data_IF_208145103718
#
_entry.id   IF_208145103718
#
_cell.length_a   1.000
_cell.length_b   1.000
_cell.length_c   1.000
_cell.angle_alpha   90.00
_cell.angle_beta   90.00
_cell.angle_gamma   90.00
#
_symmetry.space_group_name_H-M   'P 1'
#
loop_
_entity.id
_entity.type
_entity.pdbx_description
1 polymer ?
#
# COMPACT_ATOMS: atom_id res chain seq x y z
N UNK A 1 -30.74 -72.60 -15.66
CA UNK A 1 -30.01 -73.49 -16.51
C UNK A 1 -29.82 -72.32 -17.89
N UNK A 2 -28.54 -72.11 -18.37
CA UNK A 2 -28.20 -71.85 -19.38
C UNK A 2 -28.63 -70.62 -20.11
N UNK A 3 -27.58 -69.55 -20.20
CA UNK A 3 -26.92 -69.12 -21.21
C UNK A 3 -27.49 -68.99 -22.53
N UNK A 4 -27.72 -67.04 -22.70
CA UNK A 4 -27.08 -66.92 -24.16
C UNK A 4 -26.16 -65.10 -24.20
N UNK A 5 -25.16 -65.16 -24.00
CA UNK A 5 -24.59 -64.01 -24.56
C UNK A 5 -24.35 -63.82 -25.57
N UNK A 6 -25.01 -62.50 -26.55
CA UNK A 6 -24.68 -61.97 -27.34
C UNK A 6 -23.97 -60.41 -27.43
N UNK A 7 -22.93 -60.38 -27.92
CA UNK A 7 -22.20 -59.00 -28.29
C UNK A 7 -22.37 -58.41 -29.24
N UNK A 8 -23.11 -57.08 -29.92
CA UNK A 8 -23.52 -56.51 -30.58
C UNK A 8 -22.61 -55.52 -30.47
N UNK A 9 -21.75 -54.95 -31.22
CA UNK A 9 -20.61 -53.98 -31.74
C UNK A 9 -21.76 -53.04 -32.76
N UNK A 10 -22.19 -51.69 -31.56
CA UNK A 10 -21.98 -50.27 -32.57
C UNK A 10 -20.99 -49.15 -32.29
N UNK A 11 -20.97 -49.59 -33.69
CA UNK A 11 -19.91 -47.78 -33.50
C UNK A 11 -20.76 -47.13 -33.70
N UNK A 12 -20.77 -46.07 -33.16
CA UNK A 12 -21.40 -44.52 -33.97
C UNK A 12 -20.40 -43.43 -33.36
N UNK A 13 -20.25 -43.01 -34.99
CA UNK A 13 -20.57 -41.46 -34.46
C UNK A 13 -19.56 -40.52 -33.97
N UNK A 14 -18.27 -40.45 -34.23
CA UNK A 14 -17.93 -38.94 -33.92
C UNK A 14 -19.07 -37.52 -34.31
N UNK A 15 -19.02 -37.16 -32.67
CA UNK A 15 -20.13 -35.87 -32.54
C UNK A 15 -18.68 -34.97 -32.65
N UNK A 16 -17.64 -34.71 -33.75
CA UNK A 16 -17.24 -33.17 -33.66
C UNK A 16 -18.16 -32.03 -32.95
N UNK A 17 -17.63 -31.78 -31.83
CA UNK A 17 -18.20 -30.43 -31.29
C UNK A 17 -17.38 -29.59 -31.93
N UNK A 18 -18.15 -28.61 -32.86
CA UNK A 18 -17.66 -27.33 -32.80
C UNK A 18 -17.45 -26.63 -31.66
N UNK A 19 -16.21 -26.32 -31.19
CA UNK A 19 -15.71 -25.42 -30.10
C UNK A 19 -15.93 -24.61 -30.48
N UNK A 20 -16.76 -23.41 -30.33
CA UNK A 20 -16.87 -22.01 -30.83
C UNK A 20 -16.19 -21.36 -29.76
N UNK A 21 -14.39 -21.27 -30.43
CA UNK A 21 -13.46 -20.42 -29.56
C UNK A 21 -13.94 -18.74 -29.75
N UNK A 22 -14.82 -18.60 -28.46
CA UNK A 22 -15.11 -16.74 -28.02
C UNK A 22 -13.60 -16.25 -28.31
N UNK A 23 -13.12 -15.18 -29.15
CA UNK A 23 -12.07 -14.48 -28.94
C UNK A 23 -11.97 -13.83 -27.43
N UNK A 24 -11.16 -14.52 -26.52
CA UNK A 24 -10.89 -13.69 -25.87
C UNK A 24 -10.38 -12.51 -26.02
N UNK A 25 -11.39 -12.03 -25.20
CA UNK A 25 -11.45 -10.08 -25.20
C UNK A 25 -10.08 -10.05 -24.62
N UNK A 26 -9.20 -9.30 -24.93
CA UNK A 26 -7.81 -9.64 -24.70
C UNK A 26 -8.14 -7.73 -23.11
N UNK A 27 -8.49 -8.26 -21.84
CA UNK A 27 -8.61 -7.28 -20.76
C UNK A 27 -6.82 -6.39 -21.53
N UNK A 28 -7.20 -5.01 -21.06
CA UNK A 28 -6.61 -4.35 -21.10
C UNK A 28 -5.46 -3.77 -20.30
N UNK A 29 -4.16 -3.75 -20.57
CA UNK A 29 -3.08 -3.93 -19.76
C UNK A 29 -3.02 -3.23 -18.20
N UNK A 30 -2.94 -4.04 -17.14
CA UNK A 30 -3.12 -3.80 -15.86
C UNK A 30 -2.75 -2.17 -16.04
N UNK A 31 -3.03 -1.22 -15.34
CA UNK A 31 -2.11 0.24 -14.86
C UNK A 31 -1.32 -0.23 -14.20
N UNK A 32 0.09 1.14 -14.73
CA UNK A 32 1.05 0.69 -14.37
C UNK A 32 1.19 1.25 -12.79
N UNK A 33 2.29 0.52 -11.71
CA UNK A 33 2.41 0.80 -10.29
C UNK A 33 2.73 1.85 -10.59
N UNK A 34 2.07 2.59 -8.84
CA UNK A 34 2.49 4.14 -8.35
C UNK A 34 3.81 4.11 -7.66
N UNK A 35 4.51 4.83 -7.95
CA UNK A 35 6.20 4.85 -7.19
C UNK A 35 5.81 5.45 -5.30
N UNK A 36 6.18 5.28 -4.64
CA UNK A 36 5.91 5.50 -3.36
C UNK A 36 6.67 5.61 -2.31
N UNK A 37 7.07 7.14 -1.64
CA UNK A 37 8.27 6.90 -0.80
C UNK A 37 7.85 7.11 0.72
N UNK A 38 8.32 5.99 1.20
CA UNK A 38 8.12 5.97 2.71
C UNK A 38 8.91 6.39 3.23
N UNK A 39 8.93 7.35 4.81
CA UNK A 39 9.60 7.56 5.16
C UNK A 39 9.10 7.79 7.04
N UNK A 40 9.83 6.84 7.73
CA UNK A 40 9.43 6.50 9.29
C UNK A 40 10.37 7.62 9.91
N UNK A 41 9.81 8.14 10.69
CA UNK A 41 10.50 9.05 11.72
C UNK A 41 10.51 9.12 13.27
N UNK A 42 11.26 9.20 14.11
CA UNK A 42 11.24 9.25 15.29
C UNK A 42 11.06 11.00 15.56
N UNK A 43 9.91 11.26 16.07
CA UNK A 43 9.70 13.34 16.82
C UNK A 43 10.13 12.95 18.00
N UNK A 44 10.80 14.41 18.77
CA UNK A 44 10.68 14.35 20.04
C UNK A 44 11.01 16.19 20.79
N UNK A 45 10.70 16.09 22.25
CA UNK A 45 11.32 17.53 22.27
C UNK A 45 12.55 17.63 22.78
N UNK A 46 13.58 18.96 22.56
CA UNK A 46 14.47 18.75 22.72
C UNK A 46 14.83 20.21 23.34
N UNK A 47 16.38 20.79 23.89
CA UNK A 47 16.15 22.13 24.24
C UNK A 47 16.54 23.07 22.80
N UNK A 48 17.38 22.17 22.11
CA UNK A 48 17.27 22.87 20.33
C UNK A 48 16.33 21.91 19.54
N UNK A 49 16.35 22.90 18.80
CA UNK A 49 15.47 21.94 16.92
C UNK A 49 16.52 21.68 16.11
N UNK A 50 15.85 20.52 15.43
CA UNK A 50 17.11 19.58 14.89
C UNK A 50 16.11 19.14 13.77
N UNK A 51 16.09 18.56 12.59
CA UNK A 51 15.93 17.93 11.92
C UNK A 51 16.72 17.40 10.63
N UNK A 52 16.98 15.89 10.45
CA UNK A 52 17.73 15.37 9.37
C UNK A 52 17.42 16.00 7.94
N UNK A 53 18.22 16.03 7.13
CA UNK A 53 18.49 16.61 6.26
C UNK A 53 17.69 15.88 5.10
N UNK A 54 17.68 14.68 5.19
CA UNK A 54 16.12 14.24 4.07
C UNK A 54 14.94 14.38 4.39
N UNK A 55 14.14 14.85 5.94
CA UNK A 55 13.08 15.74 6.23
C UNK A 55 12.74 17.22 5.39
N UNK A 56 13.72 18.00 5.38
CA UNK A 56 13.86 19.09 5.05
C UNK A 56 12.63 19.41 3.98
N UNK A 57 11.65 18.18 3.12
CA UNK A 57 11.16 18.26 2.45
C UNK A 57 9.11 18.69 3.31
N UNK A 58 9.54 17.61 4.19
CA UNK A 58 8.42 18.14 5.10
C UNK A 58 8.42 18.93 6.36
N UNK A 59 9.34 19.95 5.78
CA UNK A 59 9.65 21.41 7.41
C UNK A 59 8.05 21.79 7.58
N UNK A 60 7.79 22.06 6.26
CA UNK A 60 6.19 23.18 6.61
C UNK A 60 5.23 21.86 6.95
N UNK A 61 5.16 20.96 7.11
CA UNK A 61 4.09 20.02 7.33
C UNK A 61 4.43 19.73 8.67
N UNK A 62 5.83 19.29 9.45
CA UNK A 62 5.90 18.99 10.59
C UNK A 62 6.07 20.35 11.54
N UNK A 63 6.04 21.56 10.92
CA UNK A 63 5.83 22.80 11.78
C UNK A 63 4.19 23.06 12.10
N UNK A 64 3.46 22.12 11.50
CA UNK A 64 2.41 22.63 12.00
C UNK A 64 1.44 21.82 12.32
N UNK A 65 0.42 22.13 13.64
CA UNK A 65 -0.13 20.98 14.52
C UNK A 65 -0.91 19.91 13.41
N UNK A 66 -0.76 18.25 14.15
CA UNK A 66 -0.12 18.72 15.57
C UNK A 66 1.06 18.25 15.99
N UNK A 67 2.00 18.04 14.66
CA UNK A 67 3.27 17.56 14.56
C UNK A 67 4.45 18.59 15.72
N UNK A 68 3.39 20.09 15.78
CA UNK A 68 4.41 21.64 15.68
C UNK A 68 4.78 21.21 17.67
N UNK A 69 4.41 20.40 18.73
CA UNK A 69 4.63 20.15 19.53
C UNK A 69 5.87 19.07 19.77
N UNK A 70 6.70 19.16 18.46
CA UNK A 70 7.72 18.29 18.61
C UNK A 70 8.82 18.92 17.77
N UNK A 71 9.80 19.26 18.60
CA UNK A 71 11.07 20.67 17.43
C UNK A 71 12.12 19.71 17.14
N UNK A 72 11.76 18.20 17.41
CA UNK A 72 13.33 17.34 16.72
C UNK A 72 13.07 16.25 16.26
N UNK A 73 13.02 16.08 14.72
CA UNK A 73 13.13 14.71 13.64
C UNK A 73 14.25 13.97 13.20
N UNK A 74 14.17 12.88 13.27
CA UNK A 74 15.17 11.97 13.25
C UNK A 74 14.56 11.34 12.54
N UNK A 75 15.36 10.95 11.10
CA UNK A 75 14.80 9.46 10.15
C UNK A 75 15.21 8.14 10.53
N UNK A 76 14.21 7.37 10.83
CA UNK A 76 14.53 6.26 10.94
C UNK A 76 14.70 5.20 9.96
N UNK A 77 13.92 5.16 9.24
CA UNK A 77 13.81 4.35 8.02
C UNK A 77 13.59 5.05 6.35
N UNK A 78 13.52 4.78 5.59
CA UNK A 78 13.34 5.61 4.05
C UNK A 78 13.14 4.35 3.43
N UNK A 79 11.91 3.90 2.69
CA UNK A 79 11.84 3.15 1.87
C UNK A 79 11.05 3.39 0.23
N UNK A 80 11.48 3.17 -0.55
CA UNK A 80 10.69 3.09 -2.01
C UNK A 80 9.51 1.82 -2.53
N UNK A 81 8.94 1.90 -2.59
CA UNK A 81 7.60 1.11 -2.92
C UNK A 81 6.71 1.16 -4.08
N UNK A 82 6.65 0.62 -5.39
CA UNK A 82 6.25 0.11 -6.32
C UNK A 82 4.35 -0.23 -6.10
N UNK A 83 3.68 0.64 -5.45
CA UNK A 83 2.04 0.59 -5.43
C UNK A 83 1.46 -0.73 -6.56
N UNK A 84 1.01 -1.62 -6.45
CA UNK A 84 0.04 -1.89 -7.19
C UNK A 84 -1.44 -1.98 -7.24
N UNK A 85 -2.35 -1.61 -7.75
CA UNK A 85 -3.90 -1.16 -7.61
C UNK A 85 -4.34 -2.44 -6.96
N UNK A 86 -4.60 -2.67 -5.94
CA UNK A 86 -5.55 -3.34 -4.81
C UNK A 86 -5.05 -4.27 -4.48
N UNK A 87 -3.30 -4.10 -4.27
CA UNK A 87 -2.65 -5.10 -4.37
C UNK A 87 -2.30 -4.65 -2.78
N UNK A 88 -2.00 -5.02 -1.40
CA UNK A 88 -1.58 -4.93 -0.05
C UNK A 88 -0.09 -5.12 -0.33
N UNK A 89 1.01 -3.76 0.24
CA UNK A 89 2.26 -3.65 0.17
C UNK A 89 2.49 -3.33 1.67
N UNK A 90 3.62 -4.36 1.98
CA UNK A 90 3.79 -4.58 3.52
C UNK A 90 5.11 -3.54 3.96
N UNK A 91 5.24 -2.62 4.14
CA UNK A 91 6.57 -1.77 4.69
C UNK A 91 6.89 -1.25 6.08
N UNK A 92 7.89 -2.62 6.15
CA UNK A 92 8.69 -2.85 7.26
C UNK A 92 9.22 -1.81 7.82
N UNK A 93 8.54 -1.36 9.11
CA UNK A 93 9.02 0.26 10.12
C UNK A 93 10.36 -0.63 11.31
N UNK A 94 10.88 0.12 11.71
CA UNK A 94 11.85 0.35 13.05
C UNK A 94 10.88 0.37 13.77
N UNK A 95 9.83 0.64 13.83
CA UNK A 95 8.90 0.76 14.86
C UNK A 95 7.53 0.43 14.81
N UNK A 96 7.29 -0.94 14.31
CA UNK A 96 6.34 -1.51 13.74
C UNK A 96 6.14 -2.08 11.86
N UNK A 97 5.11 -1.81 11.67
CA UNK A 97 4.82 -2.09 10.73
C UNK A 97 3.66 -1.45 9.74
N UNK A 98 3.97 -0.70 8.58
CA UNK A 98 2.51 -0.15 7.45
C UNK A 98 1.91 -1.12 6.54
N UNK A 99 1.06 -1.12 6.23
CA UNK A 99 0.35 -1.28 4.89
C UNK A 99 -0.49 -0.68 4.01
N UNK A 100 0.57 -0.89 2.59
CA UNK A 100 -0.43 0.39 1.97
C UNK A 100 -0.94 -0.48 0.82
N UNK A 101 -1.81 0.16 0.78
CA UNK A 101 -2.72 -0.27 -0.22
C UNK A 101 -3.08 1.21 -2.10
N UNK A 102 -2.94 0.92 -3.27
CA UNK A 102 -3.31 1.74 -4.08
C UNK A 102 -4.78 1.37 -4.11
N UNK A 103 -5.21 2.36 -4.01
CA UNK A 103 -7.31 2.17 -4.67
C UNK A 103 -7.22 2.70 -5.79
N UNK A 104 -6.68 3.93 -6.66
CA UNK A 104 -6.88 4.21 -7.68
C UNK A 104 -5.89 5.38 -7.97
N UNK A 105 -6.29 5.96 -8.96
CA UNK A 105 -5.80 7.55 -9.59
C UNK A 105 -7.07 7.80 -9.24
N UNK A 106 -7.32 9.58 -8.88
CA UNK A 106 -8.82 10.22 -8.90
C UNK A 106 -8.42 11.59 -10.02
N UNK A 107 -9.08 11.60 -10.58
CA UNK A 107 -9.35 13.06 -11.59
C UNK A 107 -7.71 13.47 -12.10
N UNK A 108 -6.94 11.80 -12.69
CA UNK A 108 -6.15 11.89 -13.14
C UNK A 108 -4.78 12.48 -12.22
N UNK A 109 -4.51 12.48 -11.33
CA UNK A 109 -3.91 13.68 -10.89
C UNK A 109 -3.75 13.27 -9.14
N UNK A 110 -4.66 12.65 -8.60
CA UNK A 110 -4.88 12.55 -7.43
C UNK A 110 -4.59 10.76 -7.36
N UNK A 111 -3.82 10.32 -6.22
CA UNK A 111 -3.76 9.47 -5.47
C UNK A 111 -4.84 8.89 -4.40
N UNK A 112 -4.85 8.05 -4.95
CA UNK A 112 -6.29 7.37 -3.84
C UNK A 112 -5.83 5.85 -3.14
N UNK A 113 -4.96 5.96 -1.96
CA UNK A 113 -4.11 5.40 -0.79
C UNK A 113 -4.83 5.00 0.06
N UNK A 114 -5.14 3.57 0.40
CA UNK A 114 -5.36 3.16 2.07
C UNK A 114 -4.25 2.70 2.81
N UNK A 115 -3.71 3.30 3.66
CA UNK A 115 -3.05 2.91 4.78
C UNK A 115 -3.41 2.57 6.18
N UNK A 116 -2.53 0.86 6.37
CA UNK A 116 -2.73 1.08 7.94
C UNK A 116 -1.36 1.04 8.46
N UNK A 117 -1.40 1.60 9.88
CA UNK A 117 0.14 1.33 10.61
C UNK A 117 -0.26 0.91 11.99
N UNK A 118 0.68 -0.17 12.07
CA UNK A 118 0.81 -0.66 13.72
C UNK A 118 2.34 -0.28 14.47
N UNK A 119 2.04 -0.24 15.53
CA UNK A 119 3.17 0.15 16.08
C UNK A 119 4.06 -1.33 16.70
N UNK A 120 5.06 -0.85 17.06
CA UNK A 120 6.18 -2.15 17.81
C UNK A 120 5.36 -3.22 18.65
N UNK A 121 3.98 -3.06 19.15
CA UNK A 121 3.49 -4.07 19.64
C UNK A 121 2.38 -4.53 19.04
N UNK A 122 2.22 -4.42 17.84
CA UNK A 122 1.29 -4.53 17.37
C UNK A 122 -0.28 -3.81 17.12
N UNK A 123 -0.03 -3.22 17.86
CA UNK A 123 -1.28 -2.25 17.90
C UNK A 123 -1.64 -1.19 17.09
N UNK A 124 -2.86 -1.06 16.31
CA UNK A 124 -3.27 -0.47 14.91
C UNK A 124 -3.33 0.96 15.83
N UNK A 125 -2.46 1.57 15.11
CA UNK A 125 -2.91 3.57 15.48
C UNK A 125 -3.27 4.38 14.41
N UNK A 126 -3.34 4.10 13.14
CA UNK A 126 -4.24 4.35 11.74
C UNK A 126 -4.52 3.52 10.78
N UNK A 127 -5.65 3.94 10.58
CA UNK A 127 -6.13 2.81 9.51
C UNK A 127 -6.97 3.76 8.76
N UNK A 128 -6.64 4.32 7.68
CA UNK A 128 -7.05 5.57 7.05
C UNK A 128 -7.36 5.32 5.30
N UNK A 129 -8.17 5.80 4.87
CA UNK A 129 -7.96 6.13 2.89
C UNK A 129 -7.53 7.80 3.03
N UNK A 130 -7.04 7.85 2.23
CA UNK A 130 -6.93 9.07 1.87
C UNK A 130 -6.55 9.46 0.22
N UNK A 131 -7.28 10.51 -0.55
CA UNK A 131 -6.97 10.74 -1.87
C UNK A 131 -6.12 12.33 -1.66
N UNK A 132 -5.21 12.22 -2.57
CA UNK A 132 -4.16 13.33 -1.95
C UNK A 132 -3.34 13.61 -3.74
N UNK A 133 -3.22 14.60 -4.08
CA UNK A 133 -2.25 14.96 -5.32
C UNK A 133 -0.86 14.22 -5.35
N UNK A 134 -0.76 13.75 -6.47
CA UNK A 134 0.79 13.15 -6.62
C UNK A 134 1.70 14.07 -6.07
N UNK A 135 2.98 14.00 -5.60
CA UNK A 135 4.32 14.83 -4.99
C UNK A 135 4.13 15.20 -3.68
N UNK A 136 2.45 15.17 -3.20
CA UNK A 136 1.92 15.84 -1.95
C UNK A 136 2.64 14.68 -0.89
N UNK A 137 2.66 15.38 0.14
CA UNK A 137 3.35 14.71 1.47
C UNK A 137 2.20 14.50 2.25
N UNK A 138 1.77 13.04 2.88
CA UNK A 138 1.02 12.70 3.68
C UNK A 138 1.43 12.61 5.02
N UNK A 139 1.60 12.73 6.05
CA UNK A 139 2.02 12.54 7.85
C UNK A 139 0.90 12.11 8.34
N UNK A 140 1.24 10.85 8.98
CA UNK A 140 0.72 10.20 9.84
C UNK A 140 1.19 10.11 11.07
N UNK A 141 0.72 10.33 12.51
CA UNK A 141 1.84 9.92 13.33
C UNK A 141 0.96 9.50 14.27
N UNK A 142 1.83 9.04 15.70
CA UNK A 142 1.28 9.33 17.48
C UNK A 142 1.78 9.54 18.32
N UNK A 143 1.64 9.97 19.18
CA UNK A 143 2.34 10.06 21.00
C UNK A 143 2.54 9.08 21.02
N UNK A 144 4.03 9.07 21.69
CA UNK A 144 4.05 8.38 22.64
C UNK A 144 4.74 8.71 23.98
N UNK A 145 5.21 7.20 24.97
CA UNK A 145 5.06 8.06 26.25
C UNK A 145 6.49 8.93 26.12
N UNK A 146 6.42 9.57 27.06
CA UNK A 146 8.01 11.11 27.45
C UNK A 146 7.75 12.39 26.39
N UNK A 147 6.75 12.33 25.49
CA UNK A 147 6.80 13.35 25.10
C UNK A 147 7.03 13.00 23.66
N UNK A 148 7.38 11.81 23.42
CA UNK A 148 8.05 11.24 22.01
C UNK A 148 6.60 11.12 20.85
N UNK A 149 7.10 11.09 19.65
CA UNK A 149 6.13 10.68 18.69
C UNK A 149 6.72 9.97 17.56
N UNK A 150 5.81 9.00 17.44
CA UNK A 150 6.10 8.33 15.56
C UNK A 150 5.40 8.50 14.83
N UNK A 151 5.82 8.89 13.90
CA UNK A 151 5.36 9.19 12.31
C UNK A 151 5.74 8.88 11.37
N UNK A 152 4.90 8.39 10.44
CA UNK A 152 5.02 8.04 9.07
C UNK A 152 4.87 8.99 7.51
N UNK A 153 6.02 9.19 7.41
CA UNK A 153 5.58 10.10 6.08
C UNK A 153 5.00 9.65 5.06
N UNK A 154 4.65 10.00 4.21
CA UNK A 154 4.84 9.56 2.50
C UNK A 154 4.49 10.51 0.97
N UNK A 155 4.68 9.94 0.06
CA UNK A 155 4.52 10.58 -0.67
C UNK A 155 4.62 9.53 -2.13
N UNK A 156 4.13 9.81 -3.30
CA UNK A 156 3.59 9.00 -4.61
C UNK A 156 3.58 9.66 -5.65
N UNK A 157 4.17 9.03 -7.07
CA UNK A 157 4.21 9.60 -8.05
C UNK A 157 4.18 8.80 -9.04
#
# INVERSE_FOLDING_TARGET
>A
MSSRLWIACIASLALGGAANAQPKKESPPPPPPVSCEFMEISASSGAAASMDADLEKLKKKLKKPPFSSWNQFKLLMKADKALTRKRVETIQLKMGKAEATLLGIVNGSQVRLSISIDDAAGKNFVNNTSTFAAGDYLVYGHSLPNNDGHLLALTCK
#
